data_IF_830937957931
#
_entry.id   IF_830937957931
#
_cell.length_a   1.000
_cell.length_b   1.000
_cell.length_c   1.000
_cell.angle_alpha   90.00
_cell.angle_beta   90.00
_cell.angle_gamma   90.00
#
_symmetry.space_group_name_H-M   'P 1'
#
loop_
_entity.id
_entity.type
_entity.pdbx_description
1 polymer ?
#
# COMPACT_ATOMS: atom_id res chain seq x y z
N UNK A 1 -4.92 4.30 18.83
CA UNK A 1 -4.79 4.14 17.87
C UNK A 1 -4.78 2.86 17.05
N UNK A 2 -5.19 2.46 15.96
CA UNK A 2 -5.31 1.45 15.36
C UNK A 2 -4.68 1.64 14.69
N UNK A 3 -3.36 0.44 14.45
CA UNK A 3 -1.85 1.01 13.78
C UNK A 3 -2.54 -0.40 12.53
N UNK A 4 -1.89 0.12 11.36
CA UNK A 4 -2.30 -0.66 9.68
C UNK A 4 -1.62 -2.02 10.01
N UNK A 5 -1.51 -3.35 9.83
CA UNK A 5 -0.70 -4.48 9.90
C UNK A 5 -0.73 -4.75 8.39
N UNK A 6 -1.64 -4.67 7.44
CA UNK A 6 -1.60 -5.35 6.26
C UNK A 6 -2.55 -4.02 5.55
N UNK A 7 -1.77 -4.25 4.18
CA UNK A 7 -2.49 -3.33 3.00
C UNK A 7 -2.21 -3.73 1.54
N UNK A 8 -3.81 -4.03 1.07
CA UNK A 8 -3.91 -4.16 -0.35
C UNK A 8 -3.80 -3.22 -1.13
N UNK A 9 -2.94 -3.27 -2.16
CA UNK A 9 -2.67 -2.59 -2.95
C UNK A 9 -2.84 -2.48 -4.33
N UNK A 10 -4.34 -2.67 -5.11
CA UNK A 10 -4.70 -2.68 -6.40
C UNK A 10 -3.90 -1.31 -7.10
N UNK A 11 -3.19 -1.88 -8.32
CA UNK A 11 -2.49 -1.01 -9.04
C UNK A 11 -3.20 -0.89 -10.81
N UNK A 12 -3.32 0.59 -11.02
CA UNK A 12 -3.43 0.65 -12.21
C UNK A 12 -2.39 2.11 -12.75
N UNK A 13 -2.39 1.99 -14.34
CA UNK A 13 -1.56 3.40 -14.95
C UNK A 13 -1.62 4.30 -14.18
N UNK A 14 -2.02 4.99 -13.21
CA UNK A 14 -2.02 6.75 -12.98
C UNK A 14 -2.52 6.14 -11.81
N UNK A 15 -2.96 5.11 -11.35
CA UNK A 15 -4.38 5.58 -9.97
C UNK A 15 -3.80 3.95 -9.37
N UNK A 16 -3.93 4.07 -7.96
CA UNK A 16 -3.70 2.69 -7.04
C UNK A 16 -4.79 3.20 -6.07
N UNK A 17 -5.50 2.31 -5.95
CA UNK A 17 -6.45 1.89 -4.42
C UNK A 17 -5.28 1.44 -3.33
N UNK A 18 -5.68 1.79 -2.22
CA UNK A 18 -5.17 1.50 -1.03
C UNK A 18 -6.02 1.06 0.00
N UNK A 19 -6.07 0.10 0.49
CA UNK A 19 -7.19 -0.75 1.23
C UNK A 19 -6.01 -1.23 2.98
N UNK A 20 -6.04 -0.88 3.54
CA UNK A 20 -5.51 -0.98 4.62
C UNK A 20 -6.39 -1.49 6.18
N UNK A 21 -6.18 -2.47 6.93
CA UNK A 21 -6.45 -3.05 8.22
C UNK A 21 -5.60 -3.09 9.01
N UNK A 22 -6.31 -3.42 10.68
CA UNK A 22 -5.76 -3.53 11.38
C UNK A 22 -5.45 -4.90 11.99
N UNK A 23 -4.69 -5.27 12.79
CA UNK A 23 -4.27 -7.28 13.31
C UNK A 23 -5.60 -7.28 13.60
N UNK A 24 -7.44 -6.88 13.73
CA UNK A 24 -8.43 -7.54 13.66
C UNK A 24 -9.00 -7.52 12.70
N UNK A 25 -8.48 -7.24 11.45
CA UNK A 25 -9.06 -7.17 10.02
C UNK A 25 -9.72 -5.51 10.04
N UNK A 26 -10.32 -5.15 10.89
CA UNK A 26 -10.93 -3.77 10.94
C UNK A 26 -10.27 -2.88 9.53
N UNK A 27 -10.88 -2.02 9.12
CA UNK A 27 -10.56 -1.53 8.36
C UNK A 27 -9.92 0.00 8.50
N UNK A 28 -8.97 0.22 8.69
CA UNK A 28 -8.58 1.43 9.10
C UNK A 28 -8.26 2.69 7.88
N UNK A 29 -7.83 2.10 7.08
CA UNK A 29 -7.84 3.40 5.42
C UNK A 29 -8.67 2.53 4.56
N UNK A 30 -9.07 3.15 3.70
CA UNK A 30 -9.41 3.02 2.68
C UNK A 30 -9.10 4.86 1.44
N UNK A 31 -8.64 4.27 0.36
CA UNK A 31 -8.22 5.70 -0.12
C UNK A 31 -7.78 5.38 -1.64
N UNK A 32 -7.92 5.91 -2.20
CA UNK A 32 -6.94 6.61 -3.78
C UNK A 32 -6.15 7.25 -3.59
N UNK A 33 -4.84 7.15 -4.42
CA UNK A 33 -3.65 7.52 -4.60
C UNK A 33 -3.24 7.88 -6.07
N UNK A 34 -2.66 8.98 -6.23
CA UNK A 34 -2.16 8.96 -7.22
C UNK A 34 -0.62 8.54 -7.54
N UNK A 35 0.12 7.78 -8.41
CA UNK A 35 0.98 7.37 -8.98
C UNK A 35 2.12 7.82 -8.14
N UNK A 36 2.58 9.41 -8.62
CA UNK A 36 3.77 10.33 -7.76
C UNK A 36 2.86 9.94 -6.05
N UNK A 37 2.04 10.33 -5.50
CA UNK A 37 2.00 9.98 -3.99
C UNK A 37 1.86 8.52 -3.39
N UNK A 38 2.49 7.54 -4.27
CA UNK A 38 2.49 6.21 -3.37
C UNK A 38 3.56 6.15 -2.65
N UNK A 39 4.36 6.36 -3.11
CA UNK A 39 6.07 6.15 -2.13
C UNK A 39 5.92 7.36 -1.23
N UNK A 40 5.59 8.30 -1.26
CA UNK A 40 5.61 9.42 0.03
C UNK A 40 4.38 8.66 1.48
N UNK A 41 3.30 8.28 0.63
CA UNK A 41 2.45 7.82 1.35
C UNK A 41 3.06 6.84 1.78
N UNK A 42 3.76 5.73 1.64
CA UNK A 42 4.31 4.40 2.36
C UNK A 42 5.23 4.76 3.43
N UNK A 43 6.31 5.67 2.80
CA UNK A 43 7.51 6.72 3.74
C UNK A 43 6.79 6.85 5.40
N UNK A 44 5.44 7.67 4.91
CA UNK A 44 4.55 8.12 6.52
C UNK A 44 4.11 6.75 7.30
N UNK A 45 4.04 5.57 6.64
CA UNK A 45 3.77 4.24 7.61
C UNK A 45 4.80 3.56 8.27
N UNK A 46 4.02 2.99 9.16
CA UNK A 46 4.99 2.19 10.25
C UNK A 46 5.12 0.60 9.29
N UNK A 47 5.99 -0.28 9.10
CA UNK A 47 6.25 -1.43 8.59
C UNK A 47 5.28 -2.17 8.43
N UNK A 48 4.72 -2.54 7.46
CA UNK A 48 3.54 -3.81 7.30
C UNK A 48 3.48 -4.31 6.26
N UNK A 49 2.75 -5.57 5.97
CA UNK A 49 2.44 -6.63 5.07
C UNK A 49 1.91 -5.73 3.84
N UNK A 50 2.50 -5.61 2.74
CA UNK A 50 2.12 -5.50 1.94
C UNK A 50 1.39 -6.86 0.82
N UNK A 51 0.21 -6.47 0.57
CA UNK A 51 -0.50 -7.54 -0.56
C UNK A 51 -0.66 -6.63 -1.90
N UNK A 52 0.44 -7.17 -3.53
CA UNK A 52 0.37 -6.38 -4.64
C UNK A 52 -0.84 -7.26 -5.80
N UNK A 53 -1.50 -6.29 -6.23
CA UNK A 53 -2.11 -6.94 -7.38
C UNK A 53 -1.02 -7.54 -8.93
N UNK A 54 -1.25 -8.41 -8.87
CA UNK A 54 -0.53 -8.53 -9.87
C UNK A 54 -0.78 -8.18 -11.53
N UNK A 55 0.31 -7.11 -11.87
CA UNK A 55 0.49 -7.07 -13.14
C UNK A 55 1.72 -6.65 -13.64
N UNK A 56 1.82 -5.65 -14.71
CA UNK A 56 3.26 -5.70 -15.42
C UNK A 56 4.49 -4.82 -14.75
N UNK A 57 3.84 -4.05 -13.48
CA UNK A 57 4.87 -3.01 -12.64
C UNK A 57 4.23 -3.57 -11.49
N UNK A 58 4.12 -4.66 -11.16
CA UNK A 58 3.79 -5.22 -9.84
C UNK A 58 5.37 -5.65 -8.96
N UNK A 59 6.23 -5.69 -9.95
CA UNK A 59 7.54 -6.27 -9.36
C UNK A 59 8.94 -5.04 -9.31
N UNK A 60 8.13 -3.80 -9.99
CA UNK A 60 8.47 -2.69 -10.12
C UNK A 60 7.92 -2.32 -8.42
N UNK A 61 6.96 -2.19 -8.56
CA UNK A 61 6.69 -1.42 -6.64
C UNK A 61 6.70 -2.02 -5.94
N UNK A 62 6.72 -3.29 -5.89
CA UNK A 62 6.91 -4.58 -4.48
C UNK A 62 8.63 -3.89 -4.05
N UNK A 63 9.44 -3.78 -5.12
CA UNK A 63 10.76 -3.35 -4.64
C UNK A 63 10.66 -2.06 -4.02
N UNK A 64 10.42 -1.24 -4.56
CA UNK A 64 9.92 0.39 -4.34
C UNK A 64 9.64 0.40 -2.48
N UNK A 65 8.67 -0.48 -2.45
CA UNK A 65 8.34 -0.99 -1.07
C UNK A 65 8.68 -1.23 -0.11
N UNK A 66 9.42 -2.24 -0.56
CA UNK A 66 10.65 -3.14 0.36
C UNK A 66 11.80 -2.36 0.77
N UNK A 67 11.82 -1.36 0.24
CA UNK A 67 13.07 -0.16 0.56
C UNK A 67 12.50 0.80 2.03
N UNK A 68 11.33 0.33 2.57
CA UNK A 68 10.57 1.06 3.82
C UNK A 68 10.59 -0.06 5.13
N UNK A 69 10.71 -0.80 4.84
CA UNK A 69 11.04 -2.07 6.01
C UNK A 69 9.89 -3.06 5.84
#
# INVERSE_FOLDING_TARGET
MQSISTIGLDIAKSVFQVHGVDAAGQVVIRRQLKRRLVLSFFEKLPPCLVGIEACASSHYWSRELQAFG
#
